data_IF_043301178407
#
_entry.id   IF_043301178407
#
_cell.length_a   1.000
_cell.length_b   1.000
_cell.length_c   1.000
_cell.angle_alpha   90.00
_cell.angle_beta   90.00
_cell.angle_gamma   90.00
#
_symmetry.space_group_name_H-M   'P 1'
#
loop_
_entity.id
_entity.type
_entity.pdbx_description
1 polymer ?
#
# COMPACT_ATOMS: atom_id res chain seq x y z
N UNK A 1 0.18 29.00 -30.97
CA UNK A 1 0.08 30.41 -30.52
C UNK A 1 -2.08 30.18 -30.67
N UNK A 2 -2.32 30.20 -29.83
CA UNK A 2 -4.18 30.28 -30.13
C UNK A 2 -4.03 31.72 -30.48
N UNK A 3 -5.59 31.96 -31.82
CA UNK A 3 -5.35 33.06 -32.22
C UNK A 3 -6.07 34.19 -31.24
N UNK A 4 -4.97 35.08 -31.37
CA UNK A 4 -5.12 35.80 -29.91
C UNK A 4 -6.25 36.71 -30.30
N UNK A 5 -6.96 37.16 -28.75
CA UNK A 5 -8.08 37.43 -28.34
C UNK A 5 -8.00 39.39 -28.55
N UNK A 6 -8.43 39.80 -29.16
CA UNK A 6 -8.43 41.45 -29.79
C UNK A 6 -9.03 41.58 -28.65
N UNK A 7 -8.33 42.75 -27.68
CA UNK A 7 -8.83 43.75 -26.93
C UNK A 7 -9.50 44.97 -26.93
N UNK A 8 -10.43 45.21 -27.24
CA UNK A 8 -10.50 46.81 -28.00
C UNK A 8 -10.42 47.83 -27.11
N UNK A 9 -10.05 47.74 -25.72
CA UNK A 9 -9.65 49.00 -24.34
C UNK A 9 -8.25 48.54 -23.52
N UNK A 10 -7.66 49.17 -23.35
CA UNK A 10 -6.65 48.64 -21.80
C UNK A 10 -7.15 48.44 -20.99
N UNK A 11 -8.41 48.85 -20.43
CA UNK A 11 -9.32 48.23 -19.36
C UNK A 11 -9.45 46.78 -19.56
N UNK A 12 -9.91 46.24 -20.51
CA UNK A 12 -10.09 44.72 -20.95
C UNK A 12 -9.18 44.19 -20.68
N UNK A 13 -8.06 44.75 -21.89
CA UNK A 13 -7.19 43.78 -21.62
C UNK A 13 -6.17 44.03 -20.03
N UNK A 14 -6.45 44.75 -18.82
CA UNK A 14 -5.93 44.73 -17.47
C UNK A 14 -6.91 43.33 -16.73
N UNK A 15 -8.19 43.52 -17.51
CA UNK A 15 -9.44 42.68 -16.79
C UNK A 15 -8.81 41.29 -16.89
N UNK A 16 -8.74 40.90 -18.14
CA UNK A 16 -8.16 39.83 -18.92
C UNK A 16 -6.56 39.20 -18.31
N UNK A 17 -5.99 40.01 -18.23
CA UNK A 17 -4.40 39.67 -17.23
C UNK A 17 -4.60 39.47 -15.89
N UNK A 18 -5.30 40.46 -15.27
CA UNK A 18 -5.93 39.73 -13.75
C UNK A 18 -6.47 38.52 -13.43
N UNK A 19 -7.45 38.11 -14.70
CA UNK A 19 -8.09 37.16 -14.60
C UNK A 19 -7.68 36.09 -15.12
N UNK A 20 -6.45 36.18 -15.81
CA UNK A 20 -5.48 35.24 -16.24
C UNK A 20 -4.58 34.67 -14.78
N UNK A 21 -3.99 35.54 -14.35
CA UNK A 21 -2.76 35.68 -12.83
C UNK A 21 -4.06 34.66 -11.99
N UNK A 22 -5.01 35.03 -11.86
CA UNK A 22 -5.97 34.66 -10.85
C UNK A 22 -6.23 33.03 -11.19
N UNK A 23 -6.60 32.85 -12.27
CA UNK A 23 -6.68 31.40 -12.99
C UNK A 23 -5.48 30.16 -12.84
N UNK A 24 -4.36 30.99 -12.97
CA UNK A 24 -2.74 30.45 -12.66
C UNK A 24 -2.52 30.07 -11.24
N UNK A 25 -2.70 31.32 -10.46
CA UNK A 25 -2.54 31.53 -8.88
C UNK A 25 -3.36 31.02 -8.22
N UNK A 26 -4.70 30.87 -8.16
CA UNK A 26 -5.62 30.33 -7.45
C UNK A 26 -5.46 28.82 -6.80
N UNK A 27 -5.46 28.78 -5.73
CA UNK A 27 -5.62 26.98 -5.02
C UNK A 27 -6.47 26.14 -6.11
N UNK A 28 -5.63 25.14 -6.54
CA UNK A 28 -6.47 24.04 -7.35
C UNK A 28 -6.98 23.46 -6.55
N UNK A 29 -6.28 22.55 -5.20
CA UNK A 29 -6.82 22.12 -3.99
C UNK A 29 -7.94 22.39 -3.21
N UNK A 30 -9.37 22.67 -3.35
CA UNK A 30 -10.25 23.13 -2.50
C UNK A 30 -10.76 21.79 -1.77
N UNK A 31 -11.64 22.23 -1.01
CA UNK A 31 -12.58 21.14 0.27
C UNK A 31 -13.55 21.11 -0.90
N UNK A 32 -14.24 19.65 -0.75
CA UNK A 32 -15.53 19.65 -1.56
C UNK A 32 -16.43 18.66 -0.60
N UNK A 33 -17.76 18.63 -0.95
CA UNK A 33 -18.52 18.12 0.01
C UNK A 33 -18.74 16.45 -0.81
N UNK A 34 -18.63 15.29 -0.29
CA UNK A 34 -18.71 13.64 -0.64
C UNK A 34 -20.11 13.28 -0.84
N UNK A 35 -21.06 13.93 -1.51
CA UNK A 35 -22.17 13.53 -2.39
C UNK A 35 -22.18 11.65 -2.63
N UNK A 36 -21.40 10.84 -2.87
CA UNK A 36 -21.68 9.96 -3.94
C UNK A 36 -21.75 8.62 -3.25
N UNK A 37 -22.25 8.92 -1.43
CA UNK A 37 -22.33 7.67 -0.64
C UNK A 37 -21.04 6.54 -0.86
N UNK A 38 -19.98 6.85 -1.54
CA UNK A 38 -18.59 5.61 -1.03
C UNK A 38 -17.95 6.73 -0.31
N UNK A 39 -17.88 6.37 1.08
CA UNK A 39 -16.36 7.16 2.29
C UNK A 39 -15.30 6.82 1.82
N UNK A 40 -14.49 6.38 1.43
CA UNK A 40 -13.16 6.20 0.90
C UNK A 40 -13.13 6.43 -0.54
N UNK A 41 -13.71 7.28 -0.99
CA UNK A 41 -13.88 7.78 -2.43
C UNK A 41 -12.46 8.24 -2.99
N UNK A 42 -11.67 7.44 -3.98
CA UNK A 42 -10.50 7.31 -4.09
C UNK A 42 -9.90 8.78 -5.11
N UNK A 43 -11.05 9.74 -5.74
CA UNK A 43 -10.84 11.29 -6.19
C UNK A 43 -11.17 12.29 -5.17
N UNK A 44 -11.45 12.00 -4.13
CA UNK A 44 -11.73 12.51 -3.00
C UNK A 44 -10.45 12.71 -1.64
N UNK A 45 -9.50 11.90 -2.33
CA UNK A 45 -8.46 11.60 -1.34
C UNK A 45 -8.51 10.59 -0.09
N UNK A 46 -9.37 9.72 -0.09
CA UNK A 46 -9.80 8.64 0.34
C UNK A 46 -10.13 9.31 1.73
N UNK A 47 -9.69 8.90 3.09
CA UNK A 47 -9.73 8.94 4.35
C UNK A 47 -9.39 10.00 4.99
N UNK A 48 -10.84 11.14 5.26
CA UNK A 48 -10.29 12.41 5.42
C UNK A 48 -9.53 13.00 6.67
N UNK A 49 -8.34 13.49 6.65
CA UNK A 49 -7.65 14.15 7.73
C UNK A 49 -8.55 15.17 8.81
N UNK A 50 -8.20 14.76 10.04
CA UNK A 50 -8.82 15.64 10.98
C UNK A 50 -7.86 17.18 11.20
N UNK A 51 -8.69 18.41 11.17
CA UNK A 51 -7.68 19.33 10.72
C UNK A 51 -6.83 19.66 12.51
N UNK A 52 -7.41 18.70 13.47
CA UNK A 52 -6.20 18.58 14.66
C UNK A 52 -4.94 17.97 14.66
N UNK A 53 -5.06 16.76 13.70
CA UNK A 53 -3.72 16.23 13.10
C UNK A 53 -2.70 16.90 12.44
N UNK A 54 -3.09 17.83 11.62
CA UNK A 54 -2.60 18.61 10.39
C UNK A 54 -1.83 19.83 11.36
N UNK A 55 -2.85 20.27 12.22
CA UNK A 55 -2.06 21.18 12.94
C UNK A 55 -0.54 20.83 13.96
N UNK A 56 -1.10 19.59 14.85
CA UNK A 56 -0.23 19.11 15.79
C UNK A 56 1.11 18.88 14.46
N UNK A 57 0.87 18.23 13.71
CA UNK A 57 1.65 17.83 12.74
C UNK A 57 2.66 19.34 12.06
N UNK A 58 2.12 20.13 11.54
CA UNK A 58 2.22 21.45 11.18
C UNK A 58 3.59 21.91 12.43
N UNK A 59 3.39 22.02 13.08
CA UNK A 59 3.41 21.96 14.89
C UNK A 59 5.50 21.51 15.10
N UNK A 60 4.87 20.64 14.92
CA UNK A 60 6.03 19.53 15.04
C UNK A 60 7.11 19.20 13.98
N UNK A 61 6.71 19.80 12.63
CA UNK A 61 7.92 20.19 11.39
C UNK A 61 7.99 21.46 11.18
N UNK A 62 7.93 22.19 11.88
CA UNK A 62 8.36 23.71 11.83
C UNK A 62 9.95 23.58 12.26
N UNK A 63 10.82 23.73 11.26
CA UNK A 63 12.08 24.11 11.82
C UNK A 63 12.68 22.69 11.12
N UNK A 64 14.12 21.97 11.89
CA UNK A 64 14.89 21.01 11.66
C UNK A 64 14.12 19.72 12.20
N UNK A 65 14.55 18.72 11.85
CA UNK A 65 13.38 17.74 13.20
C UNK A 65 14.65 16.60 12.56
N UNK A 66 14.72 15.78 13.86
CA UNK A 66 15.67 14.48 13.84
C UNK A 66 15.13 13.36 12.80
N UNK A 67 14.98 13.67 11.65
CA UNK A 67 13.98 12.63 10.57
C UNK A 67 15.29 11.36 10.87
N UNK A 68 16.18 11.80 10.78
CA UNK A 68 17.38 10.58 9.78
C UNK A 68 18.60 11.01 10.72
N UNK A 69 18.50 11.56 12.08
CA UNK A 69 19.06 11.80 12.95
C UNK A 69 19.32 11.37 14.30
N UNK A 70 19.91 10.61 14.91
CA UNK A 70 19.55 9.56 16.19
C UNK A 70 20.38 10.73 17.30
N UNK A 71 19.64 11.13 18.28
CA UNK A 71 20.14 12.11 19.27
C UNK A 71 20.50 11.47 20.82
N UNK A 72 20.88 10.21 20.61
CA UNK A 72 21.61 9.50 21.51
C UNK A 72 22.84 9.51 21.30
N UNK A 73 23.10 9.10 20.06
CA UNK A 73 24.33 8.62 19.57
C UNK A 73 25.23 10.03 18.57
N UNK A 74 24.54 10.55 18.25
CA UNK A 74 24.72 11.74 17.19
C UNK A 74 24.94 11.51 15.93
N UNK A 75 24.93 10.12 15.51
CA UNK A 75 25.23 9.53 13.96
C UNK A 75 24.04 10.11 13.27
N UNK A 76 24.01 9.45 12.23
CA UNK A 76 22.89 9.31 11.01
C UNK A 76 22.33 8.42 11.61
N UNK A 77 20.64 8.11 11.28
CA UNK A 77 19.27 7.24 11.93
C UNK A 77 18.73 6.95 11.05
N UNK A 78 18.02 5.42 11.26
CA UNK A 78 17.38 5.52 10.14
C UNK A 78 15.73 6.10 10.83
N UNK A 79 15.12 6.43 10.02
CA UNK A 79 13.73 7.31 9.90
C UNK A 79 12.68 6.38 10.18
N UNK A 80 12.90 5.16 9.70
CA UNK A 80 11.78 4.02 9.97
C UNK A 80 11.87 3.43 11.63
N UNK A 81 13.28 3.61 12.54
CA UNK A 81 13.02 3.34 13.73
C UNK A 81 12.42 4.21 14.51
N UNK A 82 11.73 5.69 14.30
CA UNK A 82 10.78 5.98 14.49
C UNK A 82 9.65 5.67 15.03
N UNK A 83 9.48 5.12 14.03
CA UNK A 83 7.81 4.50 14.19
C UNK A 83 7.61 2.51 14.28
N UNK A 84 8.66 2.02 13.89
CA UNK A 84 8.77 0.67 13.72
C UNK A 84 8.23 -0.09 15.25
N UNK A 85 8.46 0.62 16.21
CA UNK A 85 8.41 0.24 17.58
C UNK A 85 6.72 -0.04 17.23
N UNK A 86 6.31 1.10 17.43
CA UNK A 86 4.75 1.20 17.50
C UNK A 86 4.03 0.55 16.69
N UNK A 87 4.84 0.25 15.60
CA UNK A 87 4.07 -0.19 14.57
C UNK A 87 3.75 -1.57 14.29
N UNK A 88 4.73 -2.02 14.45
CA UNK A 88 4.82 -3.64 15.12
C UNK A 88 4.40 -4.38 16.02
N UNK A 89 3.99 -3.32 17.37
CA UNK A 89 3.38 -3.42 18.50
C UNK A 89 1.70 -3.26 18.34
N UNK A 90 0.86 -2.58 17.54
CA UNK A 90 -0.15 -1.72 16.50
C UNK A 90 -0.48 -3.29 15.95
N UNK A 91 0.19 -4.15 14.85
CA UNK A 91 0.03 -5.48 14.34
C UNK A 91 0.18 -6.56 15.09
N UNK A 92 1.00 -6.71 16.22
CA UNK A 92 1.39 -7.80 16.78
C UNK A 92 2.11 -8.72 15.82
N UNK A 93 3.58 -8.18 15.08
CA UNK A 93 4.73 -8.24 14.21
C UNK A 93 5.74 -8.32 14.59
N UNK A 94 6.86 -8.71 14.32
CA UNK A 94 8.06 -9.32 14.75
C UNK A 94 8.78 -7.84 14.75
N UNK A 95 7.96 -7.03 13.29
CA UNK A 95 8.92 -5.99 12.64
C UNK A 95 8.40 -5.19 11.98
N UNK A 96 7.96 -3.49 11.04
CA UNK A 96 7.62 -3.06 10.72
C UNK A 96 8.31 -1.97 9.96
N UNK A 97 8.02 -1.63 8.79
CA UNK A 97 8.34 -0.99 8.29
C UNK A 97 7.00 0.10 6.99
N UNK A 98 7.32 1.34 6.82
CA UNK A 98 6.89 2.31 5.86
C UNK A 98 7.18 2.39 4.76
N UNK A 99 6.15 2.29 3.73
CA UNK A 99 6.65 2.93 2.02
C UNK A 99 5.82 3.80 1.91
N UNK A 100 5.64 4.37 0.47
CA UNK A 100 4.89 5.32 -0.03
C UNK A 100 3.21 5.07 -0.85
N UNK A 101 3.37 3.74 -0.74
CA UNK A 101 2.15 3.55 -0.99
C UNK A 101 1.90 1.40 -1.42
N UNK A 102 0.85 1.31 -1.82
CA UNK A 102 0.98 -0.22 -2.02
C UNK A 102 1.44 -0.60 -2.99
N UNK A 103 1.63 -0.35 -4.05
CA UNK A 103 2.20 -0.67 -5.42
C UNK A 103 3.22 -0.94 -5.18
N UNK A 104 4.13 0.08 -4.14
CA UNK A 104 5.48 0.11 -3.69
C UNK A 104 6.08 -0.93 -2.63
N UNK A 105 5.13 -1.53 -1.54
CA UNK A 105 5.17 -2.01 -1.06
C UNK A 105 5.26 -3.68 -1.75
N UNK A 106 4.50 -4.05 -2.79
CA UNK A 106 3.78 -5.18 -3.47
C UNK A 106 5.46 -5.20 -4.25
N UNK A 107 5.94 -3.95 -5.08
CA UNK A 107 7.14 -4.14 -5.78
C UNK A 107 8.36 -4.40 -5.26
N UNK A 108 8.43 -3.68 -3.94
CA UNK A 108 10.05 -4.26 -3.09
C UNK A 108 9.90 -5.24 -2.49
N UNK A 109 8.58 -6.09 -1.92
CA UNK A 109 8.76 -7.45 -1.34
C UNK A 109 9.15 -8.37 -2.59
N UNK A 110 7.99 -8.34 -3.76
CA UNK A 110 8.72 -9.00 -4.84
C UNK A 110 9.68 -8.94 -5.55
N UNK A 111 10.42 -8.21 -5.92
CA UNK A 111 11.78 -7.78 -5.84
C UNK A 111 12.97 -8.25 -4.96
N UNK A 112 13.08 -8.31 -3.91
CA UNK A 112 13.93 -9.19 -2.87
C UNK A 112 13.76 -10.39 -2.71
N UNK A 113 12.20 -10.67 -2.70
CA UNK A 113 12.16 -12.40 -2.40
C UNK A 113 12.46 -12.64 -3.46
N UNK A 114 11.87 -12.38 -4.73
CA UNK A 114 11.09 -13.27 -5.92
C UNK A 114 12.38 -12.87 -7.24
N UNK A 115 13.37 -11.85 -7.15
CA UNK A 115 13.74 -11.88 -8.62
C UNK A 115 14.34 -12.78 -8.97
N UNK A 116 13.90 -13.24 -10.30
CA UNK A 116 14.40 -14.64 -11.25
C UNK A 116 13.79 -15.33 -11.09
N UNK A 117 12.99 -15.63 -9.93
CA UNK A 117 11.95 -16.58 -9.64
C UNK A 117 10.49 -16.67 -9.97
N UNK A 118 10.13 -17.26 -9.48
CA UNK A 118 8.35 -18.11 -9.87
C UNK A 118 8.10 -17.16 -8.21
N UNK A 119 7.00 -17.10 -8.50
CA UNK A 119 5.70 -16.23 -7.35
C UNK A 119 4.27 -16.80 -8.01
N UNK A 120 3.89 -18.19 -6.98
CA UNK A 120 2.43 -18.43 -7.16
C UNK A 120 1.91 -17.55 -6.62
N UNK A 121 0.79 -17.39 -7.68
CA UNK A 121 -0.82 -16.50 -7.52
C UNK A 121 -1.75 -17.14 -7.83
N UNK A 122 -2.78 -17.19 -7.03
CA UNK A 122 -4.32 -17.47 -7.42
C UNK A 122 -4.65 -16.80 -8.93
N UNK A 123 -5.40 -17.56 -9.56
CA UNK A 123 -5.86 -16.92 -10.92
C UNK A 123 -6.75 -15.34 -10.63
N UNK A 124 -7.74 -16.38 -9.69
CA UNK A 124 -8.73 -15.52 -8.86
C UNK A 124 -8.70 -14.84 -7.85
N UNK A 125 -7.19 -14.03 -7.56
CA UNK A 125 -6.71 -13.37 -7.02
C UNK A 125 -5.81 -11.93 -7.93
N UNK A 126 -6.16 -12.78 -9.44
CA UNK A 126 -5.08 -11.36 -9.99
C UNK A 126 -5.84 -10.04 -10.37
N UNK A 127 -6.18 -9.32 -9.23
CA UNK A 127 -6.85 -7.74 -9.23
C UNK A 127 -6.48 -6.69 -10.15
N UNK A 128 -7.20 -5.71 -11.04
CA UNK A 128 -6.81 -4.70 -11.14
C UNK A 128 -7.28 -3.67 -10.26
N UNK A 129 -6.60 -2.56 -9.92
CA UNK A 129 -7.15 -1.49 -8.43
C UNK A 129 -6.21 -0.01 -9.78
N UNK A 130 -7.42 0.57 -9.19
CA UNK A 130 -6.37 2.04 -9.38
C UNK A 130 -6.29 2.68 -10.70
N UNK A 131 -6.82 2.12 -11.67
CA UNK A 131 -6.67 2.46 -12.85
C UNK A 131 -5.45 2.39 -14.41
N UNK A 132 -4.98 1.05 -13.63
CA UNK A 132 -4.38 -0.01 -14.13
C UNK A 132 -2.94 -0.73 -13.41
N UNK A 133 -3.36 -0.50 -11.88
CA UNK A 133 -2.55 -1.82 -11.02
C UNK A 133 -2.88 -2.77 -11.34
N UNK A 134 -2.12 -3.92 -11.87
CA UNK A 134 -2.43 -4.76 -12.01
C UNK A 134 -1.58 -5.76 -11.44
N UNK A 135 -1.73 -7.20 -10.70
CA UNK A 135 -0.57 -7.83 -10.05
C UNK A 135 0.17 -8.64 -10.72
N UNK A 136 -0.15 -8.76 -12.31
CA UNK A 136 0.70 -10.16 -13.05
C UNK A 136 1.96 -8.72 -13.47
N UNK A 137 1.41 -7.02 -14.38
CA UNK A 137 2.16 -6.67 -14.75
C UNK A 137 3.31 -6.20 -13.74
N UNK A 138 3.26 -5.94 -12.39
CA UNK A 138 3.84 -5.45 -10.66
C UNK A 138 4.67 -6.67 -10.56
N UNK A 139 4.16 -8.29 -10.76
CA UNK A 139 5.25 -9.08 -10.79
C UNK A 139 6.43 -9.52 -11.63
N UNK A 140 5.78 -8.94 -12.91
CA UNK A 140 6.83 -9.10 -13.81
C UNK A 140 7.66 -7.61 -13.85
N UNK A 141 7.39 -6.56 -13.94
CA UNK A 141 8.31 -5.32 -13.40
C UNK A 141 8.86 -5.83 -11.95
N UNK A 142 8.81 -6.02 -11.36
CA UNK A 142 9.88 -6.67 -10.29
C UNK A 142 10.98 -7.59 -10.47
N UNK A 143 10.90 -7.99 -11.62
CA UNK A 143 12.10 -9.11 -12.50
C UNK A 143 11.69 -10.39 -11.55
N UNK A 144 10.07 -10.46 -10.87
CA UNK A 144 9.75 -12.50 -10.87
C UNK A 144 9.06 -12.50 -11.87
N UNK A 145 8.89 -13.70 -12.06
CA UNK A 145 8.15 -15.20 -12.92
C UNK A 145 6.96 -15.33 -12.12
N UNK A 146 5.45 -14.65 -12.89
CA UNK A 146 4.67 -14.90 -12.54
C UNK A 146 3.40 -16.41 -12.78
N UNK A 147 3.43 -17.32 -11.72
CA UNK A 147 3.38 -18.65 -11.54
C UNK A 147 1.62 -18.76 -11.34
N UNK A 148 0.60 -18.84 -12.33
CA UNK A 148 -0.75 -19.13 -12.07
C UNK A 148 -1.48 -20.04 -12.01
N UNK A 149 -1.90 -20.27 -10.76
CA UNK A 149 -2.95 -22.07 -10.18
C UNK A 149 -4.45 -21.79 -10.15
N UNK A 150 -4.70 -22.83 -9.82
CA UNK A 150 -6.08 -22.35 -10.43
C UNK A 150 -6.63 -22.02 -11.59
N UNK A 151 -8.62 -21.47 -11.33
CA UNK A 151 -9.08 -20.98 -11.89
C UNK A 151 -9.70 -19.46 -11.70
N UNK A 152 -10.48 -18.35 -12.38
CA UNK A 152 -11.03 -17.61 -11.95
C UNK A 152 -12.11 -17.80 -10.90
N UNK A 153 -12.66 -18.49 -10.44
CA UNK A 153 -13.28 -19.07 -9.31
C UNK A 153 -13.18 -20.35 -8.47
N UNK A 154 -12.11 -20.59 -8.81
CA UNK A 154 -11.64 -22.15 -7.80
C UNK A 154 -10.17 -22.69 -8.54
N UNK A 155 -9.44 -22.25 -6.91
CA UNK A 155 -8.79 -22.93 -6.76
C UNK A 155 -8.29 -23.54 -5.23
N UNK A 156 -7.49 -24.46 -5.60
CA UNK A 156 -7.73 -25.64 -4.80
C UNK A 156 -5.89 -25.81 -3.88
N UNK A 157 -5.89 -26.11 -2.71
CA UNK A 157 -4.12 -26.59 -2.44
C UNK A 157 -3.64 -27.12 -3.18
N UNK A 158 -4.29 -28.63 -4.04
CA UNK A 158 -3.19 -28.97 -4.78
C UNK A 158 -2.88 -28.33 -6.20
N UNK A 159 -3.61 -27.35 -6.07
CA UNK A 159 -2.98 -26.34 -7.29
C UNK A 159 -1.62 -25.73 -7.27
N UNK A 160 -1.70 -25.43 -5.73
CA UNK A 160 -0.31 -24.67 -5.37
C UNK A 160 0.59 -25.72 -5.01
N UNK A 161 0.51 -27.32 -4.70
CA UNK A 161 1.54 -28.07 -4.51
C UNK A 161 2.03 -28.17 -5.44
N UNK A 162 1.31 -28.68 -6.82
CA UNK A 162 1.60 -29.19 -8.31
C UNK A 162 2.20 -27.83 -9.02
N UNK A 163 2.62 -26.33 -8.45
CA UNK A 163 2.80 -25.48 -9.16
C UNK A 163 4.29 -25.11 -8.17
N UNK A 164 5.11 -25.60 -7.56
CA UNK A 164 5.93 -25.66 -6.08
C UNK A 164 6.93 -26.84 -7.10
N UNK A 165 7.89 -25.82 -7.62
CA UNK A 165 9.06 -26.33 -8.54
C UNK A 165 10.60 -25.80 -7.47
N UNK A 166 11.74 -26.04 -7.73
CA UNK A 166 12.94 -25.21 -7.43
C UNK A 166 13.24 -23.64 -7.73
N UNK A 167 12.32 -23.17 -8.42
CA UNK A 167 12.04 -21.78 -8.80
C UNK A 167 11.33 -21.35 -8.44
N UNK A 168 10.53 -22.16 -7.18
CA UNK A 168 9.30 -21.19 -6.84
C UNK A 168 9.90 -20.57 -5.84
N UNK A 169 10.23 -19.28 -5.37
CA UNK A 169 10.45 -18.35 -4.91
C UNK A 169 9.18 -17.89 -3.42
N UNK A 170 8.47 -17.30 -4.10
CA UNK A 170 7.00 -16.70 -3.25
C UNK A 170 5.88 -17.38 -3.62
N UNK A 171 4.94 -17.82 -2.38
CA UNK A 171 3.39 -17.60 -2.70
C UNK A 171 2.96 -16.39 -2.15
N UNK A 172 2.11 -15.87 -3.48
CA UNK A 172 1.49 -14.40 -3.10
C UNK A 172 0.09 -14.25 -2.88
N UNK A 173 -0.41 -14.14 -1.40
CA UNK A 173 -1.66 -14.10 -1.40
C UNK A 173 -2.75 -12.56 -1.49
N UNK A 174 -3.06 -12.54 -2.43
CA UNK A 174 -4.09 -11.29 -2.38
C UNK A 174 -5.58 -10.90 -1.91
N UNK A 175 -5.62 -10.34 -1.32
CA UNK A 175 -7.07 -10.03 -0.65
C UNK A 175 -8.10 -9.19 -2.10
N UNK A 176 -8.70 -9.91 -2.31
CA UNK A 176 -9.87 -9.18 -3.30
C UNK A 176 -11.03 -8.45 -2.36
N UNK A 177 -10.16 -7.26 -2.14
CA UNK A 177 -10.61 -6.26 -1.58
C UNK A 177 -11.89 -5.33 -2.59
N UNK A 178 -11.61 -5.43 -3.62
CA UNK A 178 -12.73 -4.48 -4.51
C UNK A 178 -13.73 -4.95 -5.61
N UNK A 179 -13.86 -6.50 -5.53
CA UNK A 179 -14.73 -7.33 -6.31
C UNK A 179 -15.30 -8.67 -5.00
N UNK A 180 -16.09 -9.41 -5.20
CA UNK A 180 -16.68 -10.37 -4.73
C UNK A 180 -17.27 -11.37 -6.11
N UNK A 181 -16.60 -12.57 -6.12
CA UNK A 181 -16.99 -13.71 -6.66
C UNK A 181 -17.98 -15.07 -6.36
N UNK A 182 -19.37 -14.57 -6.93
CA UNK A 182 -20.05 -15.47 -6.05
C UNK A 182 -21.00 -16.87 -6.98
N UNK A 183 -21.35 -17.58 -6.49
CA UNK A 183 -21.68 -18.69 -7.14
C UNK A 183 -20.77 -20.13 -6.68
N UNK A 184 -19.99 -20.65 -7.88
CA UNK A 184 -19.66 -22.13 -7.77
C UNK A 184 -18.02 -21.50 -7.46
N UNK A 185 -17.65 -21.16 -6.61
CA UNK A 185 -16.31 -20.41 -6.07
C UNK A 185 -15.62 -21.39 -4.72
N UNK A 186 -14.37 -21.43 -4.82
CA UNK A 186 -13.52 -22.08 -4.03
C UNK A 186 -11.97 -21.23 -3.90
N UNK A 187 -11.92 -21.00 -3.13
CA UNK A 187 -10.23 -20.05 -2.59
C UNK A 187 -9.66 -21.01 -1.26
N UNK A 188 -7.97 -21.04 -1.11
CA UNK A 188 -7.52 -21.17 -0.24
C UNK A 188 -6.84 -20.56 0.49
N UNK A 189 -7.38 -20.39 1.60
CA UNK A 189 -6.85 -19.59 2.85
C UNK A 189 -5.66 -19.67 3.31
N UNK A 190 -5.40 -18.07 3.53
CA UNK A 190 -3.73 -17.74 3.62
C UNK A 190 -3.30 -18.64 4.71
N UNK A 191 -4.19 -19.01 5.91
CA UNK A 191 -3.39 -19.80 6.83
C UNK A 191 -3.37 -21.56 6.05
N UNK A 192 -3.74 -22.05 5.38
CA UNK A 192 -3.86 -23.31 4.46
C UNK A 192 -2.02 -23.18 3.23
N UNK A 193 -1.71 -21.80 2.91
CA UNK A 193 -0.83 -21.21 2.14
C UNK A 193 0.10 -21.18 2.96
N UNK A 194 0.02 -20.42 4.16
CA UNK A 194 1.01 -20.41 5.19
C UNK A 194 2.07 -22.00 5.45
N UNK A 195 0.89 -23.17 6.01
CA UNK A 195 1.15 -23.98 5.87
C UNK A 195 1.59 -25.00 5.17
N UNK A 196 1.01 -24.91 3.74
CA UNK A 196 2.09 -25.10 2.47
C UNK A 196 3.34 -24.25 2.37
N UNK A 197 3.55 -22.91 2.25
CA UNK A 197 4.87 -22.31 2.64
C UNK A 197 5.93 -22.87 3.97
N UNK A 198 5.69 -23.20 4.72
CA UNK A 198 6.48 -23.78 5.97
C UNK A 198 7.12 -25.27 5.72
N UNK A 199 5.81 -25.84 4.93
CA UNK A 199 6.45 -27.82 4.58
C UNK A 199 7.17 -27.31 3.63
N UNK A 200 7.17 -26.42 2.62
CA UNK A 200 8.21 -26.37 1.31
C UNK A 200 9.57 -25.30 1.68
N UNK A 201 9.68 -24.83 2.69
CA UNK A 201 10.44 -23.83 3.02
C UNK A 201 10.47 -22.49 2.20
N UNK A 202 8.97 -22.43 1.52
CA UNK A 202 8.60 -20.95 0.67
C UNK A 202 8.03 -19.88 1.54
N UNK A 203 8.65 -18.84 1.50
CA UNK A 203 7.55 -17.25 1.80
C UNK A 203 6.44 -17.44 1.73
N UNK A 204 5.30 -16.66 2.63
CA UNK A 204 4.06 -16.07 1.89
C UNK A 204 3.80 -14.89 2.46
N UNK A 205 3.41 -13.97 1.36
CA UNK A 205 3.08 -12.82 1.12
C UNK A 205 1.67 -12.80 1.09
N UNK A 206 1.14 -11.53 1.96
CA UNK A 206 -0.46 -11.48 2.42
C UNK A 206 -0.20 -9.76 1.66
N UNK A 207 -1.29 -9.78 0.78
CA UNK A 207 -1.21 -8.48 0.04
C UNK A 207 -2.53 -8.18 0.23
N UNK A 208 -2.91 -7.25 1.49
CA UNK A 208 -4.43 -6.82 1.86
C UNK A 208 -4.78 -5.24 1.12
N UNK A 209 -4.08 -4.86 0.29
CA UNK A 209 -5.09 -3.56 -0.08
C UNK A 209 -5.21 -2.21 0.33
N UNK A 210 -6.36 -3.09 1.64
CA UNK A 210 -6.84 -2.21 2.88
C UNK A 210 -5.86 -2.54 3.59
N UNK A 211 -7.06 -3.03 5.14
CA UNK A 211 -6.30 -3.29 6.46
C UNK A 211 -6.86 -2.67 7.39
N UNK A 212 -8.02 -3.22 7.99
CA UNK A 212 -8.19 -2.47 9.32
C UNK A 212 -7.86 -2.63 10.34
N UNK A 213 -7.22 -2.06 11.32
CA UNK A 213 -6.31 -2.47 12.58
C UNK A 213 -7.31 -2.51 13.65
N UNK A 214 -8.91 -2.12 13.25
CA UNK A 214 -10.09 -2.48 14.33
C UNK A 214 -11.06 -3.88 13.61
N UNK A 215 -11.81 -4.48 14.72
CA UNK A 215 -13.09 -5.06 13.87
C UNK A 215 -13.93 -4.36 13.61
N UNK A 216 -14.24 -3.98 12.45
CA UNK A 216 -15.45 -2.82 11.71
C UNK A 216 -16.44 -3.57 11.82
N UNK A 217 -16.93 -4.96 12.43
CA UNK A 217 -18.03 -4.81 12.82
C UNK A 217 -18.36 -4.57 14.11
N UNK A 218 -17.54 -4.94 14.92
CA UNK A 218 -17.72 -3.99 16.32
C UNK A 218 -18.31 -2.28 16.35
N UNK A 219 -18.34 -1.96 15.04
CA UNK A 219 -18.32 -0.37 14.58
C UNK A 219 -19.83 -0.27 13.65
N UNK A 220 -19.87 -1.47 13.45
CA UNK A 220 -21.40 -1.20 12.63
C UNK A 220 -21.23 -1.05 11.30
N UNK A 221 -20.18 -1.39 10.80
CA UNK A 221 -19.33 -1.12 9.58
C UNK A 221 -19.71 -2.40 9.09
N UNK A 222 -18.84 -2.93 7.21
CA UNK A 222 -18.89 -4.00 6.98
C UNK A 222 -17.82 -4.37 7.67
N UNK A 223 -17.87 -6.20 7.16
CA UNK A 223 -16.84 -7.08 7.43
C UNK A 223 -15.47 -6.83 6.84
N UNK A 224 -14.59 -6.38 7.80
CA UNK A 224 -13.33 -6.67 7.19
C UNK A 224 -12.32 -7.28 8.17
N UNK A 225 -11.59 -8.08 7.45
CA UNK A 225 -10.68 -9.11 8.18
C UNK A 225 -9.50 -8.17 8.94
N UNK A 226 -9.53 -7.90 10.31
CA UNK A 226 -8.69 -7.26 10.98
C UNK A 226 -6.97 -8.07 10.66
N UNK A 227 -5.93 -6.88 10.43
CA UNK A 227 -4.78 -6.67 10.05
C UNK A 227 -3.99 -8.11 11.19
N UNK A 228 -4.46 -7.30 12.46
CA UNK A 228 -3.81 -8.77 13.59
C UNK A 228 -3.86 -10.00 13.60
N UNK A 229 -5.40 -10.00 13.18
CA UNK A 229 -5.67 -11.92 12.72
C UNK A 229 -4.97 -12.53 11.53
N UNK A 230 -4.48 -11.57 10.19
CA UNK A 230 -3.62 -11.99 9.11
C UNK A 230 -2.82 -12.14 9.47
N UNK A 231 -1.94 -11.15 10.37
CA UNK A 231 -0.39 -11.54 10.69
C UNK A 231 -0.50 -12.65 12.04
N UNK A 232 -1.31 -13.20 12.82
CA UNK A 232 -1.60 -14.51 13.50
C UNK A 232 -1.92 -15.54 12.39
N UNK A 233 -2.18 -15.59 11.60
CA UNK A 233 -1.59 -16.47 10.92
C UNK A 233 -0.23 -17.38 10.08
N UNK A 234 0.69 -15.94 10.31
CA UNK A 234 2.05 -16.18 10.30
C UNK A 234 2.63 -15.81 8.75
N UNK A 235 2.25 -15.05 8.18
CA UNK A 235 2.60 -15.26 6.75
C UNK A 235 4.48 -14.30 7.18
N UNK A 236 4.77 -14.44 6.01
CA UNK A 236 6.17 -14.01 6.08
C UNK A 236 6.01 -12.30 6.40
N UNK A 237 5.29 -11.54 5.73
CA UNK A 237 5.61 -10.32 5.31
C UNK A 237 3.92 -10.26 4.70
N UNK A 238 3.33 -9.12 5.62
CA UNK A 238 1.68 -8.62 4.96
C UNK A 238 1.66 -6.85 4.68
N UNK A 239 1.42 -6.51 3.74
CA UNK A 239 1.15 -5.19 3.26
C UNK A 239 -0.15 -4.77 3.25
N UNK A 240 -0.33 -3.67 3.62
CA UNK A 240 -1.42 -2.61 3.86
C UNK A 240 -1.53 -1.21 3.68
N UNK A 241 -2.86 -0.62 3.18
CA UNK A 241 -2.65 0.75 3.19
C UNK A 241 -3.40 1.23 4.14
N UNK A 242 -2.66 2.93 4.47
CA UNK A 242 -3.03 3.39 5.67
C UNK A 242 -4.11 4.49 5.68
N UNK A 243 -3.72 5.01 4.51
CA UNK A 243 -4.71 6.32 4.07
C UNK A 243 -6.13 5.41 3.59
N UNK A 244 -6.72 4.64 4.23
CA UNK A 244 -7.92 3.73 4.12
C UNK A 244 -8.80 3.93 5.81
N UNK A 245 -8.29 3.08 6.06
CA UNK A 245 -8.95 3.06 7.88
C UNK A 245 -8.01 3.79 8.80
N UNK A 246 -7.02 4.35 8.89
CA UNK A 246 -5.81 5.27 9.93
C UNK A 246 -6.17 6.27 9.49
N UNK A 247 -6.78 7.47 8.55
CA UNK A 247 -6.74 8.48 8.24
C UNK A 247 -5.24 9.09 8.11
N UNK A 248 -4.87 8.64 8.25
CA UNK A 248 -2.99 9.15 7.71
C UNK A 248 -2.72 9.67 6.41
N UNK A 249 -1.10 10.55 5.87
CA UNK A 249 -0.99 10.37 4.96
C UNK A 249 -0.78 8.82 3.61
N UNK A 250 -0.65 9.03 2.56
CA UNK A 250 -0.55 8.09 1.69
C UNK A 250 0.31 7.28 2.00
N UNK A 251 0.33 6.20 2.84
CA UNK A 251 1.51 5.30 3.18
C UNK A 251 0.76 3.38 3.17
N UNK A 252 1.80 2.67 3.05
CA UNK A 252 1.65 1.76 3.41
C UNK A 252 2.70 1.33 4.01
N UNK A 253 2.12 0.21 5.08
CA UNK A 253 2.40 -0.59 6.13
C UNK A 253 3.02 -2.44 5.69
N UNK A 254 4.61 -2.41 5.75
CA UNK A 254 4.59 -3.44 5.79
C UNK A 254 5.21 -4.44 7.15
N UNK A 255 4.90 -4.75 7.27
CA UNK A 255 4.46 -5.92 8.66
C UNK A 255 4.50 -7.76 8.70
N UNK A 256 5.50 -8.02 9.83
CA UNK A 256 5.90 -9.22 9.56
C UNK A 256 7.10 -9.58 10.43
N UNK A 257 8.00 -10.74 9.01
CA UNK A 257 9.23 -11.16 9.88
C UNK A 257 10.66 -9.98 10.04
N UNK A 258 11.46 -10.14 11.04
CA UNK A 258 12.10 -8.89 11.02
C UNK A 258 13.80 -9.03 10.08
N UNK A 259 13.54 -10.42 9.62
CA UNK A 259 14.35 -10.63 8.47
C UNK A 259 14.57 -10.09 7.06
N UNK A 260 12.73 -10.37 6.74
CA UNK A 260 12.80 -9.43 5.41
C UNK A 260 12.32 -8.27 5.37
N UNK A 261 12.27 -7.24 6.86
CA UNK A 261 12.08 -5.72 6.83
C UNK A 261 13.50 -5.31 6.92
N UNK A 262 14.55 -6.36 7.17
CA UNK A 262 15.74 -6.45 7.29
C UNK A 262 16.36 -6.13 5.84
N UNK A 263 15.84 -6.86 5.22
CA UNK A 263 16.55 -7.15 3.94
C UNK A 263 16.02 -5.81 3.18
N UNK A 264 14.70 -5.46 3.25
CA UNK A 264 14.15 -4.51 2.42
C UNK A 264 14.68 -3.19 2.96
N UNK A 265 15.20 -2.67 3.87
CA UNK A 265 15.44 -1.47 4.52
C UNK A 265 17.20 -1.60 3.64
N UNK A 266 17.96 -2.98 2.99
CA UNK A 266 18.66 -2.77 2.04
C UNK A 266 18.61 -2.58 0.74
N UNK A 267 17.77 -2.88 0.44
CA UNK A 267 17.54 -2.64 -1.04
C UNK A 267 17.75 -1.33 -1.37
N UNK A 268 18.00 -1.82 -2.77
CA UNK A 268 18.56 0.24 -3.04
C UNK A 268 17.18 0.62 -3.35
N UNK A 269 16.10 -0.20 -3.64
CA UNK A 269 14.87 0.44 -4.05
C UNK A 269 14.15 0.86 -3.37
N UNK A 270 14.21 0.60 -1.67
CA UNK A 270 14.19 1.46 -0.79
C UNK A 270 14.06 2.78 -0.61
N UNK A 271 14.94 3.40 -1.22
CA UNK A 271 15.40 4.74 -1.19
C UNK A 271 14.28 5.06 -2.15
N UNK A 272 13.97 4.98 -3.01
CA UNK A 272 13.36 5.37 -4.39
C UNK A 272 11.31 5.43 -3.75
N UNK A 273 11.42 4.22 -2.82
CA UNK A 273 9.42 3.96 -2.19
C UNK A 273 9.64 4.67 -0.88
N UNK A 274 11.04 5.28 -0.43
CA UNK A 274 10.55 6.02 1.07
C UNK A 274 9.72 6.49 1.42
N UNK A 275 8.57 6.86 2.46
CA UNK A 275 7.96 8.13 2.93
C UNK A 275 9.12 9.11 2.68
N UNK A 276 8.32 10.65 3.07
CA UNK A 276 8.73 11.74 3.30
C UNK A 276 8.63 12.11 4.22
N UNK A 277 9.26 13.09 5.02
CA UNK A 277 9.05 13.53 6.16
C UNK A 277 7.37 14.36 7.04
N UNK A 278 6.47 14.31 6.13
CA UNK A 278 5.04 14.60 6.26
C UNK A 278 4.25 13.30 6.62
N UNK A 279 4.73 12.46 6.33
CA UNK A 279 4.02 10.99 6.09
C UNK A 279 4.30 10.26 7.33
#
# INVERSE_FOLDING_TARGET
IKKGKLFKTKQELLEHIISQVWLISAPRLVNVINGTGIVLHTGFGRAPFRGKHLKDLADRLDGYVNLEFDLGSGNRGDRQSLVQEQLSAMCGSDSAMVVNNNAAAVFLSLNEMAVGGEVICSRGQMVEIGGSFRIPDIIEKSGAILKEVGTTNRTHLKDYEKAIFKKTKLILWVHTSNYVVKGFTKEVSLSELVILGKKHKIPVMADLGSGALLDMKQLGLADEMPVKSIVNYGPDITTFACDKHLSVPHSVLMVGKKKWVNAYKKNPLYRVLRCDKIT
#
